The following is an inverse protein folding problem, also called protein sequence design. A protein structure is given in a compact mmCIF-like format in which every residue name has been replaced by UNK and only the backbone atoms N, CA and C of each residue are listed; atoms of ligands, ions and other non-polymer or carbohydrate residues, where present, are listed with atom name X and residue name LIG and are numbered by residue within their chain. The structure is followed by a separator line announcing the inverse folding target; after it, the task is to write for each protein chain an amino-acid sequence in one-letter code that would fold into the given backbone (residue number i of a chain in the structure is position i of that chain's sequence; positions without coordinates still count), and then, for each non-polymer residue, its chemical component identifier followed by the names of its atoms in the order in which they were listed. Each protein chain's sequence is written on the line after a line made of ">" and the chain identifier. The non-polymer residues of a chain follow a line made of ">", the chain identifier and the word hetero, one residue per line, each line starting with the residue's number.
data_IF_404153443692
#
_entry.id   IF_404153443692
#
_cell.length_a   1.000
_cell.length_b   1.000
_cell.length_c   1.000
_cell.angle_alpha   90.00
_cell.angle_beta   90.00
_cell.angle_gamma   90.00
#
_symmetry.space_group_name_H-M   'P 1'
#
loop_
_entity.id
_entity.type
_entity.pdbx_description
1 polymer ?
#
# COMPACT_ATOMS: atom_id res chain seq x y z
N UNK A 1 8.00 -3.13 18.34
CA UNK A 1 6.71 -2.89 17.20
C UNK A 1 6.61 -2.67 15.68
N UNK A 2 5.80 -3.27 15.44
CA UNK A 2 5.13 -2.56 13.85
C UNK A 2 5.21 -0.61 14.02
N UNK A 3 4.48 -0.22 14.87
CA UNK A 3 4.55 1.57 14.90
C UNK A 3 6.38 1.89 14.96
N UNK A 4 7.14 1.32 15.73
CA UNK A 4 8.17 1.49 16.03
C UNK A 4 9.29 1.41 14.44
N UNK A 5 8.96 0.32 13.67
CA UNK A 5 9.58 -0.16 12.00
C UNK A 5 8.98 1.28 11.73
N UNK A 6 8.10 1.05 11.24
CA UNK A 6 7.31 2.56 10.69
C UNK A 6 7.96 3.93 10.90
N UNK A 7 7.66 4.53 12.29
CA UNK A 7 8.51 5.56 12.98
C UNK A 7 10.39 5.47 12.08
N UNK A 8 10.78 4.34 12.25
CA UNK A 8 12.24 4.32 12.20
C UNK A 8 12.54 4.48 10.51
N UNK A 9 11.33 3.77 9.46
CA UNK A 9 11.77 4.36 8.45
C UNK A 9 11.46 5.47 7.65
N UNK A 10 10.17 5.95 8.39
CA UNK A 10 9.94 7.46 8.29
C UNK A 10 11.03 8.77 8.30
N UNK A 11 12.01 8.45 9.53
CA UNK A 11 13.01 9.13 10.04
C UNK A 11 14.26 8.67 9.15
N UNK A 12 14.34 7.54 8.89
CA UNK A 12 15.77 7.06 8.39
C UNK A 12 15.78 7.66 6.15
N UNK A 13 14.02 7.87 6.45
CA UNK A 13 14.06 7.42 4.83
C UNK A 13 14.44 8.94 3.85
N UNK A 14 14.57 10.04 4.53
CA UNK A 14 15.47 11.01 3.96
C UNK A 14 16.38 11.18 3.26
N UNK A 15 17.22 11.08 4.22
CA UNK A 15 18.88 10.55 3.92
C UNK A 15 18.78 9.40 3.29
N UNK A 16 18.33 8.17 3.60
CA UNK A 16 18.39 7.08 2.97
C UNK A 16 17.93 7.51 1.17
N UNK A 17 17.12 8.28 1.34
CA UNK A 17 16.69 8.38 -0.64
C UNK A 17 17.46 9.38 -1.23
N UNK A 18 18.38 9.77 -0.80
CA UNK A 18 19.17 10.76 -1.42
C UNK A 18 20.60 10.12 -1.95
N UNK A 19 20.70 8.91 -2.13
CA UNK A 19 21.89 8.17 -2.64
C UNK A 19 20.50 7.92 -4.16
N UNK A 20 19.35 7.37 -4.27
CA UNK A 20 18.57 7.44 -5.32
C UNK A 20 18.90 5.80 -5.62
N UNK A 21 19.56 4.71 -5.12
CA UNK A 21 19.81 3.61 -5.25
C UNK A 21 19.40 3.03 -3.75
N UNK A 22 18.95 1.41 -3.97
CA UNK A 22 18.47 0.37 -3.19
C UNK A 22 20.06 0.52 -2.59
N UNK A 23 20.34 -0.57 -1.17
CA UNK A 23 21.14 -0.87 -0.87
C UNK A 23 20.60 -1.67 0.43
N UNK A 24 20.97 -3.23 0.31
CA UNK A 24 20.60 -4.26 1.07
C UNK A 24 21.00 -4.70 2.45
N UNK A 25 22.03 -3.63 2.66
CA UNK A 25 22.72 -3.45 3.72
C UNK A 25 22.43 -2.55 4.93
N UNK A 26 21.72 -1.64 3.93
CA UNK A 26 21.13 -0.69 4.98
C UNK A 26 19.62 -1.27 6.13
N UNK A 27 19.58 -0.41 7.13
CA UNK A 27 18.57 -0.68 8.36
C UNK A 27 17.53 -0.39 7.28
N UNK A 28 16.72 0.81 6.59
CA UNK A 28 15.71 0.70 6.05
C UNK A 28 15.41 -0.18 5.00
N UNK A 29 16.12 -0.56 4.38
CA UNK A 29 15.86 -1.73 3.39
C UNK A 29 15.16 -3.00 4.31
N UNK A 30 16.40 -3.31 5.11
CA UNK A 30 16.14 -4.35 6.37
C UNK A 30 14.37 -4.32 6.68
N UNK A 31 14.23 -3.20 7.41
CA UNK A 31 12.76 -2.89 7.73
C UNK A 31 11.76 -3.39 6.49
N UNK A 32 11.94 -2.25 5.18
CA UNK A 32 10.69 -2.32 4.42
C UNK A 32 10.75 -4.26 3.96
N UNK A 33 11.87 -4.43 4.02
CA UNK A 33 11.79 -6.09 2.77
C UNK A 33 11.84 -7.14 3.74
N UNK A 34 12.35 -7.37 4.83
CA UNK A 34 12.00 -7.82 5.86
C UNK A 34 11.22 -8.26 7.33
N UNK A 35 11.69 -6.72 7.63
CA UNK A 35 10.68 -6.56 9.13
C UNK A 35 9.97 -6.84 9.51
N UNK A 36 9.22 -5.38 8.61
CA UNK A 36 7.72 -5.31 8.67
C UNK A 36 6.63 -6.27 7.65
N UNK A 37 7.08 -6.84 6.86
CA UNK A 37 6.33 -8.25 5.50
C UNK A 37 6.67 -9.32 7.08
N UNK A 38 7.73 -9.29 7.57
CA UNK A 38 7.49 -10.77 8.77
C UNK A 38 6.56 -10.80 9.59
N UNK A 39 6.11 -9.28 10.26
CA UNK A 39 5.52 -9.17 11.82
C UNK A 39 3.87 -8.90 10.64
N UNK A 40 3.38 -8.30 9.39
CA UNK A 40 2.37 -8.91 8.68
C UNK A 40 1.82 -10.23 8.58
N UNK A 41 3.05 -10.91 8.04
CA UNK A 41 2.95 -12.56 7.76
C UNK A 41 2.28 -13.31 9.30
N UNK A 42 3.13 -12.81 10.49
CA UNK A 42 2.41 -13.25 11.45
C UNK A 42 1.39 -12.63 12.33
N UNK A 43 0.69 -11.81 11.59
CA UNK A 43 -0.89 -11.43 12.02
C UNK A 43 -1.84 -12.00 11.17
N UNK A 44 -1.42 -12.60 9.68
CA UNK A 44 -2.11 -13.13 8.60
C UNK A 44 -2.26 -14.66 9.48
N UNK A 45 -0.87 -15.19 9.60
CA UNK A 45 -1.33 -16.78 10.76
C UNK A 45 -0.77 -18.16 9.23
N UNK A 46 -1.37 -17.51 8.16
CA UNK A 46 -1.36 -18.78 7.00
C UNK A 46 -0.43 -18.43 5.73
N UNK A 47 0.74 -18.54 5.88
CA UNK A 47 1.90 -18.75 5.35
C UNK A 47 1.57 -19.20 3.58
N UNK A 48 0.63 -20.25 3.61
CA UNK A 48 -0.01 -20.80 2.55
C UNK A 48 -0.28 -20.16 1.71
N UNK A 49 -1.59 -19.35 2.27
CA UNK A 49 -2.71 -18.76 1.55
C UNK A 49 -2.01 -17.13 1.15
N UNK A 50 -1.01 -16.41 2.23
CA UNK A 50 -0.90 -14.95 2.10
C UNK A 50 1.07 -14.97 2.07
N UNK A 51 1.11 -13.82 1.37
CA UNK A 51 2.61 -13.33 1.21
C UNK A 51 2.18 -11.78 1.18
N UNK A 52 4.01 -12.14 2.10
CA UNK A 52 3.62 -10.00 2.26
C UNK A 52 5.34 -9.90 1.96
N UNK A 53 4.92 -8.70 1.30
CA UNK A 53 6.40 -7.98 0.35
C UNK A 53 6.65 -7.00 0.89
N UNK A 54 7.77 -5.96 1.04
CA UNK A 54 8.00 -4.77 0.99
C UNK A 54 8.94 -4.54 -0.22
N UNK A 55 8.52 -3.14 -0.57
CA UNK A 55 9.49 -2.58 -1.56
C UNK A 55 10.14 -1.23 -1.57
N UNK A 56 11.74 -0.87 -1.50
CA UNK A 56 11.61 0.39 -2.21
C UNK A 56 12.08 0.83 -3.21
N UNK A 57 11.89 -0.01 -4.27
CA UNK A 57 12.43 0.25 -5.49
C UNK A 57 13.37 -1.16 -5.86
N UNK A 58 13.79 -1.51 -7.40
CA UNK A 58 14.46 -1.89 -8.02
C UNK A 58 15.77 -1.58 -8.48
N UNK A 59 16.69 -1.58 -7.90
CA UNK A 59 18.01 -0.89 -8.48
C UNK A 59 17.99 0.84 -8.14
N UNK A 60 16.79 0.88 -8.53
CA UNK A 60 16.65 2.41 -8.03
C UNK A 60 15.51 2.84 -6.95
N UNK A 61 15.74 3.45 -6.60
CA UNK A 61 14.47 3.95 -5.37
C UNK A 61 13.43 4.88 -5.82
N UNK A 62 12.13 4.00 -5.42
CA UNK A 62 10.51 4.90 -5.52
C UNK A 62 10.64 5.95 -4.89
N UNK A 63 9.76 7.20 -5.27
CA UNK A 63 9.62 8.61 -4.45
C UNK A 63 9.21 8.06 -2.43
N UNK A 64 8.36 6.48 -2.41
CA UNK A 64 8.14 6.26 -1.53
C UNK A 64 7.84 4.68 -0.83
N UNK A 65 8.83 4.13 -0.40
CA UNK A 65 8.40 2.55 -0.39
C UNK A 65 6.62 1.90 0.38
N UNK A 66 6.40 0.67 -0.41
CA UNK A 66 5.39 0.05 0.48
C UNK A 66 5.42 -1.04 0.55
N UNK A 67 4.74 -1.59 1.22
CA UNK A 67 4.32 -2.95 2.23
C UNK A 67 3.40 -3.36 1.77
N UNK A 68 3.18 -4.55 1.16
CA UNK A 68 2.18 -5.59 0.74
C UNK A 68 1.82 -6.93 1.27
N UNK A 69 0.46 -7.28 1.46
CA UNK A 69 -0.17 -8.42 1.58
C UNK A 69 -1.11 -8.67 0.66
N UNK A 70 -0.69 -9.63 0.00
CA UNK A 70 -1.30 -10.48 -0.93
C UNK A 70 -1.77 -12.03 -0.70
N UNK A 71 -3.47 -12.29 -1.03
CA UNK A 71 -3.65 -13.74 -1.11
C UNK A 71 -3.41 -14.35 -2.72
N UNK A 72 -2.53 -15.24 -2.34
CA UNK A 72 -1.77 -15.82 -2.93
C UNK A 72 -3.09 -16.60 -4.09
N UNK A 73 -4.12 -16.91 -3.93
CA UNK A 73 -5.16 -16.95 -4.72
C UNK A 73 -5.58 -16.66 -5.64
N UNK A 74 -5.40 -15.07 -5.50
CA UNK A 74 -5.73 -13.80 -6.51
C UNK A 74 -4.26 -13.34 -6.54
N UNK A 75 -3.55 -12.47 -6.41
CA UNK A 75 -2.48 -12.35 -6.85
C UNK A 75 -0.99 -12.54 -5.98
N UNK A 76 0.59 -12.96 -6.34
CA UNK A 76 1.32 -12.84 -6.00
C UNK A 76 2.34 -12.04 -6.23
N UNK A 77 1.55 -10.33 -6.50
CA UNK A 77 2.21 -9.37 -7.40
C UNK A 77 1.67 -8.55 -7.49
N UNK A 78 2.24 -7.39 -7.10
CA UNK A 78 1.86 -5.75 -6.88
C UNK A 78 1.62 -5.36 -8.62
N UNK A 79 1.63 -5.92 -9.58
CA UNK A 79 1.94 -5.90 -10.70
C UNK A 79 0.34 -5.70 -11.01
N UNK A 80 -0.57 -6.83 -10.24
CA UNK A 80 -1.44 -7.29 -11.41
C UNK A 80 -2.84 -7.62 -10.29
N UNK A 81 -4.10 -7.97 -9.88
CA UNK A 81 -5.08 -8.35 -9.12
C UNK A 81 -5.15 -6.96 -8.19
N UNK A 82 -5.88 -7.29 -7.11
CA UNK A 82 -5.76 -6.78 -6.35
C UNK A 82 -5.45 -7.39 -4.37
N UNK A 83 -4.88 -5.93 -3.93
CA UNK A 83 -4.01 -6.87 -2.75
C UNK A 83 -4.44 -5.54 -1.68
N UNK A 84 -4.11 -5.59 -0.43
CA UNK A 84 -3.73 -4.59 0.63
C UNK A 84 -2.16 -4.64 0.78
N UNK A 85 -2.54 -3.31 0.93
CA UNK A 85 -0.44 -2.33 0.89
C UNK A 85 -1.06 -1.22 1.57
N UNK A 86 0.34 -0.67 2.57
CA UNK A 86 0.57 0.37 3.13
C UNK A 86 1.58 0.80 2.43
N UNK A 87 1.31 2.27 2.09
CA UNK A 87 1.61 2.92 1.42
C UNK A 87 2.40 4.74 2.18
N UNK A 88 3.73 4.97 2.12
CA UNK A 88 4.22 5.92 2.94
C UNK A 88 3.92 7.35 1.79
N UNK A 89 3.53 8.34 2.35
CA UNK A 89 3.56 9.45 1.85
C UNK A 89 5.11 9.46 1.18
N UNK A 90 5.15 10.88 0.30
CA UNK A 90 6.65 11.18 -0.13
C UNK A 90 7.16 11.77 0.49
N UNK A 91 6.88 12.29 1.89
CA UNK A 91 7.06 13.05 2.86
C UNK A 91 7.23 12.82 4.17
N UNK A 92 6.46 11.72 4.21
CA UNK A 92 6.67 10.57 5.22
C UNK A 92 6.22 10.88 6.33
N UNK A 93 4.87 11.67 6.35
CA UNK A 93 4.26 12.30 7.18
C UNK A 93 2.70 11.23 7.36
N UNK A 94 2.56 10.78 6.47
CA UNK A 94 1.38 9.85 6.83
C UNK A 94 1.73 8.13 6.31
N UNK A 95 0.92 7.30 6.58
CA UNK A 95 1.14 5.77 6.07
C UNK A 95 -0.56 5.44 5.62
N UNK A 96 -0.89 4.73 4.47
CA UNK A 96 -1.99 4.80 4.04
C UNK A 96 -2.30 3.00 3.73
N UNK A 97 -3.24 2.18 4.85
CA UNK A 97 -3.68 0.93 4.27
C UNK A 97 -4.51 1.40 2.99
N UNK A 98 -4.46 0.22 1.95
CA UNK A 98 -5.74 0.14 1.38
C UNK A 98 -6.13 -1.06 0.42
N UNK A 99 -6.50 -1.09 0.23
CA UNK A 99 -7.00 -2.41 -0.77
C UNK A 99 -7.09 -1.57 -2.15
N UNK A 100 -6.02 -1.85 -2.98
CA UNK A 100 -6.13 -1.53 -4.32
C UNK A 100 -5.80 -2.45 -5.68
N UNK A 101 -5.88 -1.93 -6.98
CA UNK A 101 -5.03 -2.30 -7.72
C UNK A 101 -3.89 -2.52 -8.39
N UNK A 102 -3.60 -3.72 -9.24
CA UNK A 102 -2.04 -3.17 -9.69
C UNK A 102 -1.81 -2.42 -10.88
N UNK A 103 -1.81 -1.77 -10.92
CA UNK A 103 -1.65 -0.53 -12.08
C UNK A 103 -0.65 -1.40 -13.50
N UNK A 104 0.02 -1.69 -13.36
CA UNK A 104 0.83 -2.30 -14.40
C UNK A 104 -0.38 -3.16 -15.08
N UNK A 105 -1.17 -3.99 -14.70
CA UNK A 105 -1.91 -4.70 -15.41
C UNK A 105 -3.00 -3.90 -16.64
N UNK A 106 -3.40 -2.64 -16.17
CA UNK A 106 -4.17 -1.94 -16.97
C UNK A 106 -3.61 -1.17 -17.80
N UNK A 107 -2.02 -0.73 -17.71
CA UNK A 107 -1.45 0.22 -18.65
C UNK A 107 -0.96 -1.05 -19.83
N UNK A 108 -0.46 -2.55 -19.32
CA UNK A 108 -0.17 -3.86 -20.27
C UNK A 108 -1.56 -3.55 -21.20
N UNK A 109 -3.07 -3.50 -20.51
CA UNK A 109 -4.34 -3.75 -21.54
C UNK A 109 -4.82 -2.38 -22.00
N UNK A 110 -4.11 -1.45 -21.60
CA UNK A 110 -5.24 0.24 -22.21
C UNK A 110 -3.99 0.97 -22.58
N UNK A 111 -3.13 0.37 -22.44
CA UNK A 111 -1.89 1.47 -23.06
C UNK A 111 -1.47 2.75 -21.82
N UNK A 112 -1.25 3.98 -21.95
CA UNK A 112 -0.79 5.31 -21.23
C UNK A 112 -1.54 6.21 -21.35
N UNK A 113 -2.45 6.03 -22.13
CA UNK A 113 -3.51 7.21 -22.49
C UNK A 113 -4.84 7.42 -21.52
N UNK A 114 -5.79 8.37 -22.21
CA UNK A 114 -6.94 8.75 -21.37
C UNK A 114 -8.10 7.42 -21.02
N UNK A 115 -7.76 6.18 -21.96
CA UNK A 115 -8.44 5.20 -21.37
C UNK A 115 -7.98 4.78 -20.07
N UNK A 116 -6.46 4.73 -19.95
CA UNK A 116 -6.30 3.95 -18.95
C UNK A 116 -6.58 4.21 -17.25
N UNK A 117 -6.65 5.79 -17.36
CA UNK A 117 -7.48 6.02 -15.90
C UNK A 117 -8.80 5.91 -15.76
N UNK A 118 -9.42 6.31 -17.49
CA UNK A 118 -11.02 5.64 -17.02
C UNK A 118 -11.41 3.96 -16.83
N UNK A 119 -10.19 3.31 -17.20
CA UNK A 119 -10.89 2.00 -16.58
C UNK A 119 -10.44 1.54 -15.49
N UNK A 120 -9.02 2.25 -14.50
CA UNK A 120 -9.09 1.86 -13.44
C UNK A 120 -10.48 2.35 -12.50
N UNK A 121 -10.97 3.69 -12.81
CA UNK A 121 -11.95 4.09 -11.82
C UNK A 121 -13.24 3.47 -12.06
N UNK A 122 -13.94 2.88 -13.67
CA UNK A 122 -14.95 1.92 -13.72
C UNK A 122 -14.11 0.57 -13.10
N UNK A 123 -13.19 0.26 -12.94
CA UNK A 123 -12.66 -0.90 -12.12
C UNK A 123 -13.27 -0.65 -10.31
N UNK A 124 -12.37 0.68 -10.00
CA UNK A 124 -12.79 0.45 -8.75
C UNK A 124 -14.24 0.56 -8.54
N UNK A 125 -15.13 1.65 -9.21
CA UNK A 125 -16.26 1.84 -9.00
C UNK A 125 -17.03 0.19 -8.65
N UNK A 126 -17.08 -0.45 -9.43
CA UNK A 126 -17.66 -2.18 -9.52
C UNK A 126 -17.29 -2.44 -8.80
N UNK A 127 -15.68 -2.38 -8.01
CA UNK A 127 -15.97 -3.29 -7.08
C UNK A 127 -16.00 -2.67 -6.01
N UNK A 128 -16.47 -0.83 -5.62
CA UNK A 128 -17.14 -0.79 -4.34
C UNK A 128 -18.41 -1.25 -4.54
N UNK A 129 -19.19 -1.27 -5.78
CA UNK A 129 -20.70 -1.82 -5.75
C UNK A 129 -20.79 -2.69 -5.17
N UNK A 130 -19.92 -4.10 -5.66
CA UNK A 130 -20.22 -5.57 -5.72
C UNK A 130 -19.27 -5.80 -4.34
N UNK A 131 -18.81 -5.04 -3.43
CA UNK A 131 -18.43 -5.16 -1.98
C UNK A 131 -18.98 -4.08 -1.08
N UNK A 132 -19.77 -3.32 -1.21
CA UNK A 132 -20.49 -2.60 -0.32
C UNK A 132 -21.31 -3.19 0.77
N UNK A 133 -21.78 -4.52 0.27
CA UNK A 133 -22.63 -5.57 1.32
C UNK A 133 -21.60 -5.86 2.73
N UNK A 134 -20.58 -6.32 1.89
CA UNK A 134 -19.37 -6.78 2.74
C UNK A 134 -18.87 -6.07 3.92
N UNK A 135 -18.87 -4.50 3.53
CA UNK A 135 -18.49 -3.36 4.27
C UNK A 135 -19.51 -2.74 5.26
N UNK A 136 -20.89 -3.16 5.19
CA UNK A 136 -21.80 -2.64 5.60
C UNK A 136 -21.88 -3.57 7.22
N UNK A 137 -21.39 -5.12 6.43
CA UNK A 137 -21.30 -5.85 8.08
C UNK A 137 -20.69 -5.82 9.03
N UNK A 138 -19.22 -5.35 8.48
CA UNK A 138 -17.88 -5.57 8.74
C UNK A 138 -17.24 -3.98 9.29
N UNK A 139 -17.52 -3.14 8.79
CA UNK A 139 -17.46 -1.29 9.36
C UNK A 139 -18.51 -1.03 9.78
N UNK A 140 -19.55 -1.56 10.66
CA UNK A 140 -20.42 -0.95 11.82
C UNK A 140 -19.72 -0.88 12.95
N UNK A 141 -18.42 -1.54 13.25
CA UNK A 141 -17.97 -1.63 14.18
C UNK A 141 -16.01 -0.63 13.81
N UNK A 142 -15.74 -0.22 12.91
CA UNK A 142 -14.69 0.69 12.23
C UNK A 142 -15.55 1.68 11.92
N UNK A 143 -15.22 2.42 13.26
CA UNK A 143 -15.76 3.97 13.33
C UNK A 143 -15.00 4.73 11.58
N UNK A 144 -16.14 5.85 11.28
CA UNK A 144 -16.60 7.04 10.43
C UNK A 144 -15.26 8.02 9.75
N UNK A 145 -13.88 7.17 9.60
CA UNK A 145 -12.52 7.57 8.83
C UNK A 145 -12.51 6.43 7.53
N UNK A 146 -13.35 5.78 6.77
CA UNK A 146 -13.02 5.52 5.37
C UNK A 146 -12.91 5.95 4.68
N UNK A 147 -12.02 7.02 4.40
CA UNK A 147 -11.83 7.98 3.35
C UNK A 147 -12.00 7.22 1.97
N UNK A 148 -13.40 7.19 1.28
CA UNK A 148 -13.72 6.78 -0.10
C UNK A 148 -13.38 7.24 -1.18
N UNK A 149 -12.81 7.87 -0.65
CA UNK A 149 -12.94 9.32 -1.73
C UNK A 149 -11.59 10.09 -1.85
N UNK A 150 -10.48 9.73 -2.60
CA UNK A 150 -9.21 10.25 -2.57
C UNK A 150 -7.83 10.26 -1.82
N UNK A 151 -7.34 8.89 -1.84
CA UNK A 151 -6.00 8.42 -1.59
C UNK A 151 -4.99 9.68 -2.12
N UNK A 152 -4.68 10.90 -1.12
CA UNK A 152 -3.62 11.71 -1.35
C UNK A 152 -2.12 11.10 -1.00
N UNK A 153 -1.18 10.00 -1.60
CA UNK A 153 0.08 10.28 -1.52
C UNK A 153 1.09 11.03 -1.36
N UNK A 154 0.60 12.30 -2.17
CA UNK A 154 1.37 13.63 -2.30
C UNK A 154 2.76 13.02 -3.36
N UNK A 155 2.68 11.96 -4.25
CA UNK A 155 3.61 11.35 -5.00
C UNK A 155 3.75 12.28 -6.38
N UNK A 156 4.96 13.27 -6.34
CA UNK A 156 5.10 13.92 -7.46
C UNK A 156 5.55 13.30 -8.37
N UNK A 157 5.55 13.12 -9.74
CA UNK A 157 5.97 12.25 -10.80
C UNK A 157 4.97 12.03 -11.91
N UNK A 158 5.48 10.62 -12.33
CA UNK A 158 4.87 10.19 -13.43
C UNK A 158 3.93 9.75 -13.05
N UNK A 159 3.54 9.13 -14.68
CA UNK A 159 1.86 8.78 -14.96
C UNK A 159 1.51 7.16 -13.81
N UNK A 160 2.69 6.45 -13.44
CA UNK A 160 2.26 5.57 -12.75
C UNK A 160 2.11 5.48 -11.63
N UNK A 161 2.79 6.64 -10.33
CA UNK A 161 2.46 6.82 -9.52
C UNK A 161 1.01 7.62 -8.85
N UNK A 162 1.13 8.23 -9.90
CA UNK A 162 -0.69 9.19 -9.92
C UNK A 162 -1.69 8.02 -10.22
N UNK A 163 -1.27 6.86 -10.99
CA UNK A 163 -2.19 5.44 -10.81
C UNK A 163 -2.27 4.94 -9.12
N UNK A 164 -1.75 4.60 -8.69
CA UNK A 164 -1.35 3.97 -7.16
C UNK A 164 -2.81 5.07 -6.40
N UNK A 165 -2.81 6.31 -6.63
CA UNK A 165 -3.83 6.75 -6.41
C UNK A 165 -5.62 6.42 -6.12
N UNK A 166 -5.03 6.31 -7.85
CA UNK A 166 -6.55 6.06 -8.37
C UNK A 166 -6.91 4.42 -8.19
N UNK A 167 -6.04 3.86 -8.33
CA UNK A 167 -6.37 2.39 -7.58
C UNK A 167 -6.65 1.77 -6.60
N UNK A 168 -7.19 2.72 -5.43
CA UNK A 168 -7.62 2.75 -4.49
C UNK A 168 -8.85 2.43 -4.22
N UNK A 169 -9.63 1.19 -4.02
CA UNK A 169 -10.78 0.79 -3.52
C UNK A 169 -11.46 1.10 -2.67
N UNK A 170 -10.89 1.23 -1.40
CA UNK A 170 -10.64 1.51 0.55
C UNK A 170 -9.34 1.76 1.15
N UNK A 171 -9.37 3.08 1.75
CA UNK A 171 -8.41 3.40 2.48
C UNK A 171 -8.35 3.77 3.71
N UNK A 172 -7.47 3.91 4.45
CA UNK A 172 -7.51 4.14 5.72
C UNK A 172 -5.73 4.76 5.94
N UNK A 173 -5.97 6.25 5.93
CA UNK A 173 -4.42 7.24 6.37
C UNK A 173 -4.37 7.44 7.74
N UNK A 174 -3.18 7.04 8.54
CA UNK A 174 -2.68 7.58 9.61
C UNK A 174 -1.41 8.61 9.24
N UNK A 175 -1.32 9.26 10.55
CA UNK A 175 -0.37 10.19 10.83
C UNK A 175 0.73 9.17 11.55
N UNK A 176 1.70 9.18 10.53
CA UNK A 176 3.06 8.28 11.48
C UNK A 176 3.57 8.53 12.74
N UNK A 177 3.44 10.11 13.22
CA UNK A 177 3.32 10.36 14.43
C UNK A 177 2.34 9.62 15.79
N UNK A 178 1.22 9.40 15.26
CA UNK A 178 0.29 9.12 16.11
C UNK A 178 -0.16 7.40 15.87
N UNK A 179 0.61 6.77 15.12
CA UNK A 179 0.32 5.26 14.94
C UNK A 179 0.28 4.51 15.74
N UNK A 180 -0.61 3.78 16.43
CA UNK A 180 -0.78 2.44 17.27
C UNK A 180 -0.91 1.36 16.84
N UNK A 181 0.03 0.18 17.51
CA UNK A 181 -0.53 -1.38 16.55
C UNK A 181 -1.72 -1.49 16.75
N UNK A 182 -2.12 -1.95 17.94
CA UNK A 182 -3.21 -2.53 18.00
C UNK A 182 -4.51 -2.00 16.97
N UNK A 183 -4.46 -0.37 16.65
CA UNK A 183 -5.71 0.15 16.19
C UNK A 183 -4.87 -0.33 14.58
N UNK A 184 -3.55 -0.73 14.35
CA UNK A 184 -3.29 -0.57 12.77
C UNK A 184 -3.47 -2.12 12.63
N UNK A 185 -3.04 -3.18 13.67
CA UNK A 185 -3.39 -4.61 13.43
C UNK A 185 -4.81 -4.58 13.33
N UNK A 186 -6.07 -4.18 13.98
CA UNK A 186 -6.94 -4.62 13.64
C UNK A 186 -7.75 -3.64 12.48
N UNK A 187 -6.94 -2.57 12.02
CA UNK A 187 -8.32 -2.20 10.58
C UNK A 187 -7.06 -2.84 9.31
N UNK A 188 -5.76 -3.62 9.38
CA UNK A 188 -5.35 -4.66 8.68
C UNK A 188 -6.24 -6.21 8.56
N UNK A 189 -6.33 -6.82 9.61
CA UNK A 189 -6.54 -7.96 9.60
C UNK A 189 -8.43 -7.84 9.35
#
# INVERSE_FOLDING_TARGET
>A
MLSELINEVASLWPEYSKSKKTNKDSRVHQIIVRDIPNILSTWLGDSEKYLCEGSEGQGNLLKAPWIAAFNKNITGSAQKGYYVVFLFSEDMKSLTLEIGFGATQFKNRFGTGSNFFNQIERAVINMRANSQHLLQSNLKKTTSRTNIQNVKLDLSGNFLLRAYEKCSIYSLTYKISEINDKKIKNDFI
#
